data_IF_957115820517
#
_entry.id   IF_957115820517
#
_cell.length_a   1.000
_cell.length_b   1.000
_cell.length_c   1.000
_cell.angle_alpha   90.00
_cell.angle_beta   90.00
_cell.angle_gamma   90.00
#
_symmetry.space_group_name_H-M   'P 1'
#
loop_
_entity.id
_entity.type
_entity.pdbx_description
1 polymer ?
#
# COMPACT_ATOMS: atom_id res chain seq x y z
N UNK A 1 -42.71 6.82 -3.63
CA UNK A 1 -42.23 6.36 -2.66
C UNK A 1 -41.80 4.75 -3.33
N UNK A 2 -40.74 4.49 -3.54
CA UNK A 2 -40.25 3.43 -4.76
C UNK A 2 -39.57 2.21 -3.41
N UNK A 3 -40.25 1.44 -2.96
CA UNK A 3 -39.94 0.17 -2.18
C UNK A 3 -38.50 -0.19 -2.65
N UNK A 4 -37.63 -0.05 -1.77
CA UNK A 4 -35.97 -0.48 -1.76
C UNK A 4 -36.16 -2.13 -1.48
N UNK A 5 -35.70 -2.85 -2.72
CA UNK A 5 -36.11 -4.46 -2.49
C UNK A 5 -34.80 -5.03 -1.46
N UNK A 6 -34.98 -6.02 -0.74
CA UNK A 6 -34.40 -6.11 0.78
C UNK A 6 -32.85 -6.53 -0.06
N UNK A 7 -32.07 -5.92 0.69
CA UNK A 7 -30.42 -5.79 0.66
C UNK A 7 -30.65 -7.34 1.32
N UNK A 8 -30.03 -8.29 0.27
CA UNK A 8 -29.66 -9.98 0.73
C UNK A 8 -28.68 -9.37 1.79
N UNK A 9 -28.72 -9.78 2.90
CA UNK A 9 -27.69 -9.77 4.36
C UNK A 9 -26.84 -10.91 4.22
N UNK A 10 -26.46 -11.64 3.43
CA UNK A 10 -25.44 -12.65 2.33
C UNK A 10 -24.87 -12.31 1.05
N UNK A 11 -23.83 -12.84 0.96
CA UNK A 11 -23.44 -12.28 -0.84
C UNK A 11 -23.83 -13.66 -2.16
N UNK A 12 -24.52 -12.99 -2.70
CA UNK A 12 -25.26 -14.08 -4.03
C UNK A 12 -24.01 -14.97 -4.92
N UNK A 13 -22.81 -15.04 -4.42
CA UNK A 13 -22.03 -15.64 -4.92
C UNK A 13 -22.00 -16.97 -3.90
N UNK A 14 -22.55 -18.29 -4.92
CA UNK A 14 -22.31 -19.58 -4.27
C UNK A 14 -21.26 -19.89 -3.71
N UNK A 15 -21.61 -20.59 -2.63
CA UNK A 15 -20.53 -20.60 -1.74
C UNK A 15 -19.51 -19.38 -0.52
N UNK A 16 -20.07 -18.50 -1.17
CA UNK A 16 -19.97 -17.41 0.12
C UNK A 16 -20.57 -16.85 1.12
N UNK A 17 -20.35 -16.98 2.08
CA UNK A 17 -20.78 -16.48 3.32
C UNK A 17 -21.12 -15.30 4.53
N UNK A 18 -20.16 -14.49 2.88
CA UNK A 18 -19.57 -13.39 3.48
C UNK A 18 -20.73 -12.45 4.17
N UNK A 19 -21.01 -11.09 4.36
CA UNK A 19 -22.05 -10.10 4.29
C UNK A 19 -21.95 -9.00 3.09
N UNK A 20 -23.02 -8.99 2.64
CA UNK A 20 -23.17 -8.56 1.29
C UNK A 20 -23.14 -6.52 1.95
N UNK A 21 -21.90 -5.97 0.66
CA UNK A 21 -21.90 -4.85 1.26
C UNK A 21 -22.28 -3.86 -0.03
N UNK A 22 -22.33 -4.53 -1.42
CA UNK A 22 -23.11 -3.85 -2.18
C UNK A 22 -23.36 -4.39 -3.68
N UNK A 23 -24.84 -4.39 -4.42
CA UNK A 23 -24.78 -5.12 -5.40
C UNK A 23 -25.82 -6.66 -4.67
N UNK A 24 -25.27 -6.94 -3.92
CA UNK A 24 -25.70 -8.67 -3.53
C UNK A 24 -24.42 -8.90 -2.97
N UNK A 25 -23.38 -8.58 -3.18
CA UNK A 25 -21.75 -9.06 -3.31
C UNK A 25 -20.98 -8.35 -2.14
N UNK A 26 -21.04 -9.59 -1.45
CA UNK A 26 -19.82 -9.22 -0.37
C UNK A 26 -18.65 -8.18 -1.08
N UNK A 27 -17.88 -7.18 -0.27
CA UNK A 27 -16.74 -6.12 -0.45
C UNK A 27 -15.87 -6.66 -1.55
N UNK A 28 -15.38 -8.13 -1.14
CA UNK A 28 -13.93 -8.86 -2.02
C UNK A 28 -14.76 -8.91 -3.75
N UNK A 29 -15.96 -9.90 -3.94
CA UNK A 29 -16.64 -9.84 -5.15
C UNK A 29 -16.80 -8.67 -5.68
N UNK A 30 -17.55 -7.21 -4.92
CA UNK A 30 -17.79 -6.07 -5.55
C UNK A 30 -16.25 -5.15 -6.07
N UNK A 31 -14.94 -5.27 -5.48
CA UNK A 31 -13.87 -5.21 -5.99
C UNK A 31 -13.53 -6.39 -6.86
N UNK A 32 -13.48 -6.74 -7.26
CA UNK A 32 -13.22 -8.31 -8.38
C UNK A 32 -14.26 -7.62 -9.26
N UNK A 33 -15.29 -7.61 -9.57
CA UNK A 33 -15.96 -6.90 -10.51
C UNK A 33 -15.64 -5.63 -11.07
N UNK A 34 -15.71 -4.63 -10.10
CA UNK A 34 -15.25 -2.78 -10.24
C UNK A 34 -13.98 -3.24 -10.98
N UNK A 35 -13.15 -3.78 -10.97
CA UNK A 35 -11.73 -3.79 -11.32
C UNK A 35 -11.42 -4.42 -12.65
N UNK A 36 -12.48 -5.77 -12.58
CA UNK A 36 -12.34 -6.65 -14.02
C UNK A 36 -13.06 -7.24 -14.65
N UNK A 37 -14.68 -6.30 -14.17
CA UNK A 37 -16.12 -7.00 -15.21
C UNK A 37 -16.80 -8.45 -14.00
N UNK A 38 -16.04 -9.14 -13.63
CA UNK A 38 -16.16 -10.13 -13.20
C UNK A 38 -16.36 -10.75 -11.34
N UNK A 39 -17.12 -11.12 -10.65
CA UNK A 39 -17.11 -10.76 -9.22
C UNK A 39 -16.30 -12.36 -8.79
N UNK A 40 -16.31 -13.01 -10.03
CA UNK A 40 -15.87 -14.58 -9.36
C UNK A 40 -14.36 -14.56 -10.14
N UNK A 41 -13.93 -13.41 -10.98
CA UNK A 41 -12.47 -13.07 -11.46
C UNK A 41 -11.38 -14.06 -10.27
N UNK A 42 -10.68 -15.02 -10.57
CA UNK A 42 -9.52 -15.37 -9.78
C UNK A 42 -8.47 -14.82 -10.73
N UNK A 43 -7.86 -13.79 -9.96
CA UNK A 43 -6.45 -13.26 -10.54
C UNK A 43 -5.34 -13.60 -9.80
N UNK A 44 -5.50 -14.36 -8.94
CA UNK A 44 -3.86 -14.73 -8.35
C UNK A 44 -3.63 -16.10 -8.99
N UNK A 45 -2.92 -16.13 -9.46
CA UNK A 45 -1.93 -18.46 -9.39
C UNK A 45 -1.78 -18.18 -8.44
N UNK A 46 -2.35 -19.41 -8.06
CA UNK A 46 -2.28 -20.10 -6.35
C UNK A 46 -0.72 -19.64 -5.99
N UNK A 47 -0.51 -19.43 -4.90
CA UNK A 47 0.96 -19.62 -3.98
C UNK A 47 1.18 -20.97 -4.56
N UNK A 48 2.80 -21.12 -5.11
CA UNK A 48 3.18 -22.38 -5.22
C UNK A 48 3.37 -22.96 -3.91
N UNK A 49 2.84 -24.41 -3.56
CA UNK A 49 3.00 -24.93 -2.25
C UNK A 49 4.22 -24.87 -1.82
N UNK A 50 4.88 -24.82 -0.73
CA UNK A 50 6.07 -24.95 0.21
C UNK A 50 6.75 -25.97 -0.12
N UNK A 51 6.41 -27.01 -0.80
CA UNK A 51 6.75 -28.28 -0.78
C UNK A 51 6.73 -28.74 -2.19
N UNK A 52 6.51 -27.71 -2.98
CA UNK A 52 6.58 -28.08 -4.86
C UNK A 52 8.41 -27.96 -4.85
N UNK A 53 8.62 -29.40 -5.39
CA UNK A 53 9.80 -29.24 -6.29
C UNK A 53 9.58 -28.90 -7.50
N UNK A 54 8.51 -28.61 -8.54
CA UNK A 54 8.49 -27.74 -9.50
C UNK A 54 7.44 -26.49 -9.96
N UNK A 55 7.50 -25.75 -10.59
CA UNK A 55 6.72 -24.65 -10.68
C UNK A 55 6.55 -24.80 -12.83
N UNK A 56 5.52 -24.04 -13.13
CA UNK A 56 5.12 -23.86 -13.85
C UNK A 56 5.75 -22.03 -14.62
N UNK A 57 6.18 -21.80 -15.46
CA UNK A 57 6.63 -20.05 -15.76
C UNK A 57 5.50 -19.61 -16.45
N UNK A 58 5.05 -18.27 -16.21
CA UNK A 58 3.66 -18.18 -16.90
C UNK A 58 4.28 -17.33 -18.11
N UNK A 59 5.51 -16.58 -18.50
CA UNK A 59 6.55 -16.37 -20.23
C UNK A 59 6.10 -17.39 -20.51
N UNK A 60 7.07 -18.61 -20.53
CA UNK A 60 7.68 -19.41 -21.32
C UNK A 60 6.76 -20.59 -21.39
N UNK A 61 5.58 -20.62 -20.47
CA UNK A 61 4.81 -21.99 -20.25
C UNK A 61 5.57 -23.12 -19.93
N UNK A 62 6.71 -23.27 -19.75
CA UNK A 62 7.74 -24.41 -19.48
C UNK A 62 7.03 -25.06 -17.73
N UNK A 63 7.14 -26.09 -17.76
CA UNK A 63 7.40 -26.21 -15.84
C UNK A 63 8.68 -27.08 -15.55
N UNK A 64 9.43 -25.75 -14.54
CA UNK A 64 10.78 -25.50 -14.19
C UNK A 64 11.13 -26.35 -12.98
N UNK A 65 12.22 -26.91 -12.41
CA UNK A 65 12.33 -27.00 -10.82
C UNK A 65 12.28 -25.25 -10.39
N UNK A 66 12.14 -25.47 -9.19
CA UNK A 66 11.50 -24.03 -8.16
C UNK A 66 12.78 -23.78 -8.15
N UNK A 67 14.01 -23.85 -7.89
CA UNK A 67 15.03 -23.53 -8.15
C UNK A 67 15.87 -22.38 -9.08
N UNK A 68 14.55 -22.68 -10.55
CA UNK A 68 14.91 -21.50 -11.95
C UNK A 68 13.81 -20.44 -11.44
N UNK A 69 13.82 -20.63 -10.64
CA UNK A 69 12.67 -19.55 -10.07
C UNK A 69 13.33 -18.60 -8.39
N UNK A 70 13.16 -17.11 -9.06
CA UNK A 70 13.83 -16.39 -7.67
C UNK A 70 12.47 -15.91 -6.58
N UNK A 71 13.20 -16.05 -5.51
CA UNK A 71 12.14 -15.43 -4.19
C UNK A 71 11.90 -14.00 -4.22
N UNK A 72 10.12 -13.73 -4.45
CA UNK A 72 9.95 -12.50 -4.36
C UNK A 72 10.80 -11.85 -2.85
N UNK A 73 10.84 -9.98 -3.16
CA UNK A 73 11.33 -9.27 -2.02
C UNK A 73 10.47 -8.98 -1.04
N UNK A 74 11.19 -9.29 0.09
CA UNK A 74 10.86 -9.28 1.22
C UNK A 74 9.79 -10.39 1.54
N UNK A 75 9.56 -11.61 0.90
CA UNK A 75 9.42 -13.11 1.14
C UNK A 75 10.08 -13.89 2.16
N UNK A 76 11.04 -13.39 2.78
CA UNK A 76 11.87 -14.20 3.59
C UNK A 76 11.35 -15.46 4.34
N UNK A 77 10.49 -15.03 4.87
CA UNK A 77 9.64 -16.19 5.72
C UNK A 77 8.48 -16.53 5.69
N UNK A 78 8.30 -16.73 4.19
CA UNK A 78 6.88 -17.06 3.06
C UNK A 78 7.56 -18.09 2.27
N UNK A 79 7.46 -19.35 2.44
CA UNK A 79 8.20 -20.84 1.74
C UNK A 79 6.80 -20.55 0.42
N UNK A 80 7.50 -21.26 -0.46
CA UNK A 80 6.67 -21.36 -1.91
C UNK A 80 6.34 -19.80 -2.36
N UNK A 81 6.70 -18.48 -2.08
CA UNK A 81 6.68 -17.42 -2.50
C UNK A 81 7.51 -17.01 -3.34
N UNK A 82 7.68 -17.46 -4.81
CA UNK A 82 8.34 -17.52 -6.02
C UNK A 82 7.84 -16.28 -7.14
N UNK A 83 8.56 -16.20 -8.43
CA UNK A 83 8.31 -15.15 -8.78
C UNK A 83 7.78 -15.99 -9.90
N UNK A 84 6.94 -15.19 -10.81
CA UNK A 84 5.99 -16.11 -12.04
C UNK A 84 6.68 -16.63 -13.66
N UNK A 85 7.69 -15.75 -13.26
CA UNK A 85 8.81 -15.91 -14.70
C UNK A 85 10.23 -17.05 -14.10
N UNK A 86 10.66 -17.96 -14.61
CA UNK A 86 11.69 -18.82 -14.49
C UNK A 86 13.09 -17.55 -14.61
N UNK A 87 14.02 -17.66 -14.12
CA UNK A 87 15.21 -16.77 -14.21
C UNK A 87 15.75 -16.35 -15.98
N UNK A 88 15.46 -17.05 -16.83
CA UNK A 88 15.64 -16.91 -17.71
C UNK A 88 14.72 -15.84 -18.32
N UNK A 89 13.28 -15.99 -18.58
CA UNK A 89 12.36 -15.25 -18.54
C UNK A 89 12.31 -13.87 -18.15
N UNK A 90 12.81 -13.63 -16.79
CA UNK A 90 13.18 -12.70 -16.05
C UNK A 90 13.77 -11.77 -16.34
N UNK A 91 14.92 -12.28 -16.99
CA UNK A 91 16.24 -11.61 -17.41
C UNK A 91 16.40 -10.94 -18.79
N UNK A 92 15.29 -11.78 -19.89
CA UNK A 92 14.90 -11.33 -21.26
C UNK A 92 13.37 -9.96 -20.58
N UNK A 93 12.74 -10.22 -19.78
CA UNK A 93 11.53 -9.13 -19.69
C UNK A 93 12.15 -7.76 -19.02
N UNK A 94 13.28 -8.06 -18.10
CA UNK A 94 14.42 -7.04 -17.79
C UNK A 94 14.74 -6.37 -18.80
N UNK A 95 15.69 -6.80 -19.69
CA UNK A 95 16.08 -6.50 -20.94
C UNK A 95 14.95 -5.51 -21.55
N UNK A 96 14.16 -6.45 -21.58
CA UNK A 96 13.13 -5.69 -22.63
C UNK A 96 12.73 -3.83 -21.96
N UNK A 97 12.28 -4.58 -20.75
CA UNK A 97 11.94 -3.64 -20.00
C UNK A 97 12.50 -2.21 -20.08
N UNK A 98 14.09 -2.33 -19.58
CA UNK A 98 14.88 -1.09 -19.31
C UNK A 98 15.37 -0.76 -20.88
N UNK A 99 14.91 -1.61 -22.16
CA UNK A 99 14.92 -0.91 -23.43
C UNK A 99 14.16 0.27 -23.49
N UNK A 100 12.56 -0.58 -22.89
CA UNK A 100 11.77 0.47 -23.62
C UNK A 100 11.33 2.08 -22.91
N UNK A 101 10.49 2.85 -23.64
CA UNK A 101 10.55 4.21 -23.21
C UNK A 101 10.48 4.96 -21.58
N UNK A 102 11.51 5.23 -21.50
CA UNK A 102 11.80 5.63 -19.78
C UNK A 102 12.33 4.75 -18.87
N UNK A 103 12.29 2.90 -19.02
CA UNK A 103 12.32 2.12 -18.32
C UNK A 103 14.05 1.94 -17.94
N UNK A 104 15.08 2.40 -18.35
CA UNK A 104 16.36 2.62 -18.02
C UNK A 104 16.51 3.23 -16.70
N UNK A 105 15.33 4.81 -17.01
CA UNK A 105 15.20 5.97 -15.87
C UNK A 105 14.86 5.44 -14.61
N UNK A 106 13.59 4.44 -14.60
CA UNK A 106 12.82 4.20 -13.94
C UNK A 106 12.87 3.00 -13.19
N UNK A 107 14.28 1.98 -13.48
CA UNK A 107 14.69 1.31 -13.31
C UNK A 107 15.79 1.87 -12.04
N UNK A 108 16.89 2.82 -12.74
CA UNK A 108 17.29 3.36 -11.99
C UNK A 108 17.33 4.13 -10.70
N UNK A 109 15.76 4.97 -10.80
CA UNK A 109 15.54 5.04 -9.45
C UNK A 109 14.94 4.28 -8.55
N UNK A 110 14.44 3.29 -8.88
CA UNK A 110 14.54 2.28 -8.22
C UNK A 110 15.61 1.48 -7.72
N UNK A 111 16.70 1.82 -8.15
CA UNK A 111 17.99 0.71 -7.83
C UNK A 111 18.71 1.78 -6.40
N UNK A 112 18.12 3.12 -6.62
CA UNK A 112 18.97 4.32 -5.70
C UNK A 112 18.70 4.27 -4.44
N UNK A 113 17.90 3.16 -4.03
CA UNK A 113 17.86 3.08 -2.78
C UNK A 113 16.39 3.96 -2.32
N UNK A 114 16.47 4.31 -1.00
CA UNK A 114 15.89 5.59 -0.80
C UNK A 114 16.98 6.77 -0.69
N UNK A 115 17.27 7.66 -1.30
CA UNK A 115 18.08 9.06 -1.73
C UNK A 115 17.44 9.95 -1.18
N UNK A 116 18.52 11.00 -1.08
CA UNK A 116 17.51 12.60 -1.11
C UNK A 116 16.87 12.71 -2.17
N UNK A 117 17.45 12.45 -3.56
CA UNK A 117 16.55 12.49 -4.61
C UNK A 117 15.10 11.59 -4.59
N UNK A 118 15.56 11.02 -4.28
CA UNK A 118 14.02 9.86 -3.74
C UNK A 118 12.70 10.73 -2.91
N UNK A 119 13.71 11.31 -1.94
CA UNK A 119 12.64 12.07 -0.64
C UNK A 119 12.12 13.10 -1.54
N UNK A 120 12.43 14.70 -2.15
CA UNK A 120 12.41 15.38 -3.05
C UNK A 120 11.15 15.08 -4.33
N UNK A 121 11.45 13.70 -4.84
CA UNK A 121 10.15 13.09 -5.70
C UNK A 121 8.80 12.99 -4.69
N UNK A 122 8.99 11.94 -3.47
CA UNK A 122 8.26 11.71 -3.02
C UNK A 122 7.14 13.33 -2.33
N UNK A 123 7.82 14.28 -1.93
CA UNK A 123 7.43 14.95 -1.73
C UNK A 123 6.57 15.84 -2.56
N UNK A 124 7.09 15.41 -3.73
CA UNK A 124 6.43 16.62 -4.86
C UNK A 124 5.33 16.05 -5.36
N UNK A 125 5.35 14.74 -5.79
CA UNK A 125 4.09 13.62 -6.28
C UNK A 125 3.09 13.25 -5.27
N UNK A 126 3.33 12.98 -3.76
CA UNK A 126 2.43 12.63 -3.18
C UNK A 126 1.81 13.61 -2.53
N UNK A 127 2.51 14.81 -2.36
CA UNK A 127 1.93 15.98 -1.28
C UNK A 127 2.31 17.36 -1.56
N UNK A 128 2.73 17.21 -2.83
CA UNK A 128 2.78 18.58 -3.93
C UNK A 128 3.23 19.72 -2.94
N UNK A 129 4.20 19.35 -2.44
CA UNK A 129 5.66 20.31 -1.75
C UNK A 129 6.66 20.02 -2.25
N UNK A 130 7.70 21.07 -1.98
CA UNK A 130 9.05 21.21 -2.29
C UNK A 130 10.14 20.32 -1.29
N UNK A 131 11.45 19.98 -1.52
CA UNK A 131 12.12 20.34 -0.63
C UNK A 131 12.22 21.40 0.67
N UNK A 132 12.20 22.67 -0.30
CA UNK A 132 12.39 23.60 0.31
C UNK A 132 10.89 24.12 1.23
N UNK A 133 9.56 23.48 1.07
CA UNK A 133 8.44 23.98 1.52
C UNK A 133 8.95 22.75 2.98
N UNK A 134 8.97 21.66 2.89
CA UNK A 134 9.27 20.98 3.70
C UNK A 134 10.26 21.29 4.96
N UNK A 135 11.35 21.79 4.51
CA UNK A 135 12.34 22.48 5.31
C UNK A 135 11.75 23.77 5.78
N UNK A 136 11.13 24.77 5.29
CA UNK A 136 10.27 25.91 5.94
C UNK A 136 9.34 25.52 7.04
N UNK A 137 8.64 24.50 6.41
CA UNK A 137 7.55 24.02 7.25
C UNK A 137 8.44 23.45 9.04
N UNK A 138 9.49 22.48 8.63
CA UNK A 138 10.33 21.99 9.89
C UNK A 138 10.65 23.30 10.63
N UNK A 139 11.18 24.32 9.92
CA UNK A 139 11.73 25.46 10.75
C UNK A 139 10.32 26.53 11.73
N UNK A 140 9.22 26.23 10.58
CA UNK A 140 8.22 27.25 11.29
C UNK A 140 7.60 26.21 12.75
N UNK A 141 7.73 25.01 12.67
CA UNK A 141 7.49 23.97 14.02
C UNK A 141 9.17 23.79 15.23
N UNK A 142 9.97 24.76 14.45
CA UNK A 142 10.86 25.00 15.47
C UNK A 142 11.46 23.34 15.56
N UNK A 143 11.74 22.79 14.79
CA UNK A 143 12.21 21.30 14.81
C UNK A 143 11.51 20.28 15.15
N UNK A 144 10.22 20.56 15.34
CA UNK A 144 9.13 19.55 16.45
C UNK A 144 8.41 18.93 15.68
N UNK A 145 7.81 18.07 16.90
CA UNK A 145 6.41 17.49 16.44
C UNK A 145 5.27 19.05 15.91
N UNK A 146 4.26 18.74 15.35
CA UNK A 146 3.06 19.56 15.47
C UNK A 146 2.15 19.82 16.75
N UNK A 147 2.04 18.17 17.16
CA UNK A 147 1.78 17.70 18.12
C UNK A 147 1.66 17.80 19.43
N UNK A 148 2.89 16.63 19.54
CA UNK A 148 3.17 16.52 20.68
C UNK A 148 4.43 17.49 21.19
N UNK A 149 5.00 18.02 20.13
CA UNK A 149 6.16 18.85 20.60
C UNK A 149 7.98 17.77 20.54
N UNK A 150 8.03 16.79 20.25
CA UNK A 150 9.11 15.82 20.51
C UNK A 150 9.73 16.12 19.14
N UNK A 151 10.96 16.55 19.29
CA UNK A 151 12.32 16.59 18.32
C UNK A 151 12.53 14.82 18.00
N UNK A 152 12.16 13.99 18.39
CA UNK A 152 12.12 12.33 18.27
C UNK A 152 11.12 11.92 16.83
N UNK A 153 11.74 12.45 15.24
CA UNK A 153 10.80 11.66 14.03
C UNK A 153 9.76 10.53 14.55
N UNK A 154 10.51 9.43 14.48
CA UNK A 154 10.13 8.09 15.20
C UNK A 154 9.28 7.58 13.96
N UNK A 155 8.91 8.19 12.50
CA UNK A 155 8.76 7.60 11.29
C UNK A 155 9.72 6.91 10.26
N UNK A 156 9.21 6.13 9.53
CA UNK A 156 9.57 5.51 8.36
C UNK A 156 10.95 6.06 8.42
N UNK A 157 11.75 4.93 8.00
CA UNK A 157 13.62 5.87 8.15
C UNK A 157 13.75 6.93 8.75
N UNK A 158 13.40 7.03 10.51
CA UNK A 158 13.67 7.90 11.01
C UNK A 158 13.08 9.70 10.93
N UNK A 159 12.27 9.89 10.01
CA UNK A 159 11.90 11.04 9.03
C UNK A 159 10.11 11.64 10.01
N UNK A 160 10.43 12.72 9.85
CA UNK A 160 9.17 13.13 10.17
C UNK A 160 7.73 12.80 9.28
N UNK A 161 6.98 12.30 9.52
CA UNK A 161 5.54 12.50 8.68
C UNK A 161 5.21 13.63 8.06
N UNK A 162 4.84 13.95 6.43
CA UNK A 162 3.85 14.83 6.28
C UNK A 162 2.64 14.49 6.05
N UNK A 163 1.88 15.24 7.40
CA UNK A 163 0.60 14.99 7.47
C UNK A 163 -0.19 15.91 7.06
N UNK A 164 -1.44 15.44 5.63
CA UNK A 164 -2.18 15.97 5.10
C UNK A 164 -3.62 15.58 5.28
N UNK A 165 -4.39 16.61 4.74
CA UNK A 165 -5.78 16.55 4.79
C UNK A 165 -6.38 15.09 3.78
N UNK A 166 -6.92 13.85 4.14
CA UNK A 166 -7.47 13.09 3.24
C UNK A 166 -8.62 13.66 1.89
N UNK A 167 -9.14 14.74 2.16
CA UNK A 167 -10.00 15.19 1.53
C UNK A 167 -9.60 16.34 0.59
N UNK A 168 -8.69 16.85 0.99
CA UNK A 168 -8.29 17.61 -0.07
C UNK A 168 -6.49 17.69 -0.50
N UNK A 169 -6.02 17.35 0.19
CA UNK A 169 -4.58 16.72 0.04
C UNK A 169 -3.64 17.60 0.32
N UNK A 170 -4.61 18.89 1.46
CA UNK A 170 -3.69 20.34 1.95
C UNK A 170 -2.57 19.48 3.19
N UNK A 171 -1.57 19.85 2.63
CA UNK A 171 -0.75 19.62 3.87
C UNK A 171 -0.73 20.51 5.14
N UNK A 172 -0.87 19.65 6.31
CA UNK A 172 -1.40 20.34 7.74
C UNK A 172 0.26 20.88 8.77
N UNK A 173 1.05 19.87 8.49
CA UNK A 173 2.26 20.12 9.27
C UNK A 173 3.39 18.39 9.29
N UNK A 174 4.55 18.65 10.00
CA UNK A 174 5.08 17.42 9.87
C UNK A 174 4.70 17.04 11.71
N UNK A 175 4.59 15.97 11.49
CA UNK A 175 4.48 14.67 12.65
C UNK A 175 5.43 13.86 12.88
N UNK A 176 5.57 13.75 13.92
CA UNK A 176 6.74 12.02 14.36
C UNK A 176 5.56 10.85 14.06
N UNK A 177 6.44 9.89 13.75
CA UNK A 177 5.65 8.77 13.46
C UNK A 177 4.21 8.12 14.76
N UNK A 178 4.48 8.44 15.67
CA UNK A 178 3.51 8.09 16.60
C UNK A 178 2.33 8.65 16.74
N UNK A 179 2.13 9.94 16.57
CA UNK A 179 1.27 11.26 16.51
C UNK A 179 0.21 10.86 14.86
N UNK A 180 0.76 10.79 13.41
CA UNK A 180 0.57 10.79 12.59
C UNK A 180 -0.06 9.06 11.97
N UNK A 181 0.19 8.36 13.12
CA UNK A 181 -0.32 6.70 13.02
C UNK A 181 -1.39 6.92 14.13
N UNK A 182 -1.43 7.89 14.85
CA UNK A 182 -2.05 7.88 16.02
C UNK A 182 -3.49 8.17 15.25
N UNK A 183 -3.58 9.50 14.60
CA UNK A 183 -4.63 10.18 14.48
C UNK A 183 -5.49 9.14 12.75
N UNK A 184 -3.99 8.90 11.50
CA UNK A 184 -4.81 7.78 11.19
C UNK A 184 -5.65 6.64 11.64
N UNK A 185 -5.26 6.03 13.27
CA UNK A 185 -6.15 4.90 13.73
C UNK A 185 -6.96 5.78 13.99
N UNK A 186 -7.47 6.63 14.34
CA UNK A 186 -9.00 7.33 14.43
C UNK A 186 -9.33 8.02 13.71
N UNK A 187 -8.71 7.54 12.13
CA UNK A 187 -9.88 7.62 10.95
C UNK A 187 -9.39 9.28 10.66
N UNK A 188 -8.70 10.02 11.13
CA UNK A 188 -8.44 11.35 11.06
C UNK A 188 -9.84 12.45 11.00
N UNK A 189 -10.64 11.49 12.12
CA UNK A 189 -11.80 12.14 12.52
C UNK A 189 -11.67 13.43 13.85
N UNK A 190 -12.02 14.36 13.77
CA UNK A 190 -11.83 14.99 14.87
C UNK A 190 -12.54 15.03 16.05
N UNK A 191 -13.81 14.54 15.81
CA UNK A 191 -15.03 13.83 17.19
C UNK A 191 -14.15 12.67 17.57
N UNK A 192 -13.68 11.87 16.77
CA UNK A 192 -13.24 10.64 17.06
C UNK A 192 -11.96 10.76 18.35
N UNK A 193 -11.00 11.50 17.63
CA UNK A 193 -10.06 12.10 18.65
C UNK A 193 -10.08 13.06 20.00
N UNK A 194 -11.15 13.66 19.99
CA UNK A 194 -11.91 13.82 20.86
C UNK A 194 -12.18 13.54 22.22
N UNK A 195 -13.43 12.45 21.62
CA UNK A 195 -13.99 11.59 22.05
C UNK A 195 -13.17 9.98 23.17
N UNK A 196 -11.59 10.07 22.23
CA UNK A 196 -10.75 9.41 22.81
C UNK A 196 -10.01 10.14 23.95
N UNK A 197 -9.40 11.35 23.73
CA UNK A 197 -9.24 11.91 24.80
C UNK A 197 -10.00 11.89 26.22
N UNK A 198 -11.24 12.21 25.78
CA UNK A 198 -12.52 12.48 26.77
C UNK A 198 -12.74 10.92 27.63
N UNK A 199 -12.47 9.88 26.83
CA UNK A 199 -12.42 8.29 27.42
C UNK A 199 -11.12 8.58 28.65
N UNK A 200 -9.80 8.56 28.14
CA UNK A 200 -8.64 8.53 28.99
C UNK A 200 -9.24 9.23 29.91
N UNK A 201 -9.54 10.36 30.05
CA UNK A 201 -9.26 11.35 30.86
C UNK A 201 -10.55 11.02 31.99
N UNK A 202 -11.41 10.32 31.85
CA UNK A 202 -12.34 9.69 32.42
C UNK A 202 -11.95 8.40 33.36
N UNK A 203 -10.80 7.94 32.82
CA UNK A 203 -10.37 6.61 33.15
C UNK A 203 -8.78 7.24 33.81
N UNK A 204 -8.55 8.51 34.11
CA UNK A 204 -6.81 8.46 35.10
C UNK A 204 -7.56 8.53 36.15
#
# INVERSE_FOLDING_TARGET
MDARAPQAKTCCIESCDKPSFTRGWCSMHYSRWQRHGDPLAQLRSSPTPPDAVEKRCSRCTQTKPVDQFDRRKGAKNRPGSLKGYCRECDKEYYREYVSSAGGRERARVARSGWSKRNHEYFLKYRYDITLADYEALMAAQGGRCAICGTDQPGGNFTKWAVDHCHNSSKVRGLLCGSCNLGIGQLGDDPARLRAAADYIERHR
#
